data_IF_193747629916
#
_entry.id   IF_193747629916
#
_cell.length_a   1.000
_cell.length_b   1.000
_cell.length_c   1.000
_cell.angle_alpha   90.00
_cell.angle_beta   90.00
_cell.angle_gamma   90.00
#
_symmetry.space_group_name_H-M   'P 1'
#
loop_
_entity.id
_entity.type
_entity.pdbx_description
1 polymer ?
#
# COMPACT_ATOMS: atom_id res chain seq x y z
N UNK A 1 7.43 -45.05 1.84
CA UNK A 1 7.85 -43.92 1.19
C UNK A 1 6.99 -42.98 1.83
N UNK A 2 7.30 -42.29 3.34
CA UNK A 2 6.47 -41.39 3.84
C UNK A 2 6.54 -39.69 3.38
N UNK A 3 5.25 -39.22 2.83
CA UNK A 3 5.54 -37.84 2.44
C UNK A 3 4.87 -37.01 3.60
N UNK A 4 5.75 -36.58 4.00
CA UNK A 4 5.69 -35.43 5.06
C UNK A 4 4.60 -34.40 4.45
N UNK A 5 3.48 -34.04 5.12
CA UNK A 5 2.54 -33.13 5.22
C UNK A 5 3.31 -31.44 5.21
N UNK A 6 4.01 -31.19 3.99
CA UNK A 6 3.89 -29.60 3.98
C UNK A 6 2.75 -28.84 5.17
N UNK A 7 3.09 -28.45 5.85
CA UNK A 7 2.64 -27.30 6.57
C UNK A 7 2.72 -25.79 6.24
N UNK A 8 2.09 -25.74 5.42
CA UNK A 8 1.94 -24.27 4.63
C UNK A 8 1.60 -23.30 5.64
N UNK A 9 2.70 -22.62 6.08
CA UNK A 9 2.66 -21.83 7.60
C UNK A 9 1.69 -20.76 6.71
N UNK A 10 1.17 -20.38 7.26
CA UNK A 10 0.21 -18.71 6.76
C UNK A 10 1.11 -17.65 6.78
N UNK A 11 2.31 -17.65 5.98
CA UNK A 11 2.88 -16.10 5.30
C UNK A 11 1.33 -15.63 4.91
N UNK A 12 0.35 -14.93 5.70
CA UNK A 12 -0.98 -13.55 5.54
C UNK A 12 0.06 -13.09 4.84
N UNK A 13 -0.19 -12.81 3.10
CA UNK A 13 -0.12 -12.08 2.35
C UNK A 13 -0.40 -10.45 2.99
N UNK A 14 0.26 -9.92 4.37
CA UNK A 14 -0.65 -8.69 5.29
C UNK A 14 -0.16 -7.75 3.60
N UNK A 15 -1.67 -7.16 3.30
CA UNK A 15 -1.45 -5.89 2.31
C UNK A 15 -0.29 -4.61 2.65
N UNK A 16 0.40 -4.65 2.84
CA UNK A 16 1.98 -3.53 1.94
C UNK A 16 1.31 -2.55 2.22
N UNK A 17 0.43 -2.17 1.14
CA UNK A 17 0.23 -0.83 1.18
C UNK A 17 -1.28 -0.56 0.81
N UNK A 18 -1.79 0.59 1.24
CA UNK A 18 -3.01 0.96 1.33
C UNK A 18 -2.94 1.88 0.26
N UNK A 19 -3.94 2.49 -1.17
CA UNK A 19 -3.30 3.04 -2.51
C UNK A 19 -4.66 3.65 -2.69
N UNK A 20 -4.84 5.27 -2.53
CA UNK A 20 -5.73 5.91 -3.16
C UNK A 20 -5.78 6.45 -4.03
N UNK A 21 -7.10 6.30 -4.86
CA UNK A 21 -6.95 6.60 -6.44
C UNK A 21 -8.29 7.71 -6.93
N UNK A 22 -7.39 8.98 -7.12
CA UNK A 22 -8.92 9.62 -7.55
C UNK A 22 -8.22 9.88 -9.03
N UNK A 23 -9.20 9.41 -10.07
CA UNK A 23 -9.37 9.57 -11.73
C UNK A 23 -9.99 10.72 -11.94
N UNK A 24 -9.90 11.80 -12.65
CA UNK A 24 -10.07 12.69 -13.66
C UNK A 24 -9.57 12.43 -15.26
N UNK A 25 -10.48 12.78 -16.24
CA UNK A 25 -10.28 12.85 -17.50
C UNK A 25 -8.68 13.51 -17.62
N UNK A 26 -8.12 14.32 -16.88
CA UNK A 26 -7.31 15.35 -17.55
C UNK A 26 -5.60 14.95 -16.46
N UNK A 27 -6.19 14.66 -14.98
CA UNK A 27 -5.69 14.43 -14.21
C UNK A 27 -5.85 13.54 -13.03
N UNK A 28 -4.87 12.75 -12.62
CA UNK A 28 -5.17 11.60 -11.52
C UNK A 28 -4.47 12.11 -10.28
N UNK A 29 -5.08 12.32 -9.58
CA UNK A 29 -4.34 12.16 -7.60
C UNK A 29 -4.22 10.78 -7.32
N UNK A 30 -2.58 10.53 -6.86
CA UNK A 30 -2.41 9.34 -6.06
C UNK A 30 -1.61 9.32 -4.84
N UNK A 31 -2.38 8.84 -4.19
CA UNK A 31 -1.69 8.81 -2.47
C UNK A 31 -1.19 7.06 -2.02
N UNK A 32 -0.50 6.67 -1.45
CA UNK A 32 -0.32 5.71 -0.48
C UNK A 32 -0.28 5.61 1.28
N UNK A 33 -0.05 4.80 1.94
CA UNK A 33 -0.10 4.44 3.24
C UNK A 33 1.12 3.08 3.34
N UNK A 34 2.26 3.33 3.85
CA UNK A 34 2.99 2.11 4.23
C UNK A 34 2.39 1.74 5.46
N UNK A 35 2.23 0.31 5.44
CA UNK A 35 1.34 -0.54 6.19
C UNK A 35 2.77 -1.06 7.30
N UNK A 36 4.02 -1.53 6.31
CA UNK A 36 5.15 -1.85 7.36
C UNK A 36 5.32 -0.41 8.79
N UNK A 37 5.30 0.57 7.58
CA UNK A 37 5.50 2.13 8.38
C UNK A 37 4.50 2.57 9.75
N UNK A 38 3.80 1.76 9.57
CA UNK A 38 2.50 2.07 10.60
C UNK A 38 2.88 1.43 11.57
N UNK A 39 3.10 -0.14 11.53
CA UNK A 39 3.33 -1.08 12.10
C UNK A 39 4.35 -0.88 13.02
N UNK A 40 5.21 0.35 13.30
CA UNK A 40 6.24 0.53 13.63
C UNK A 40 5.86 1.78 14.54
N UNK A 41 4.56 2.00 14.73
CA UNK A 41 4.12 3.26 15.49
C UNK A 41 3.13 3.19 16.30
N UNK A 42 3.12 3.58 17.39
CA UNK A 42 1.63 3.34 18.56
C UNK A 42 0.47 3.79 17.73
N UNK A 43 -0.76 2.68 18.10
CA UNK A 43 -1.96 2.95 17.45
C UNK A 43 -2.79 4.21 17.55
N UNK A 44 -2.45 4.98 18.41
CA UNK A 44 -2.74 6.30 18.44
C UNK A 44 -2.29 7.45 17.64
N UNK A 45 -1.07 6.86 17.00
CA UNK A 45 -0.87 7.95 15.67
C UNK A 45 -1.27 7.80 14.58
N UNK A 46 -1.50 8.81 13.72
CA UNK A 46 -2.63 8.58 12.57
C UNK A 46 -1.90 7.77 11.49
N UNK A 47 -2.16 7.06 10.23
CA UNK A 47 -1.13 7.12 9.00
C UNK A 47 -0.71 8.08 8.52
N UNK A 48 0.75 7.90 8.36
CA UNK A 48 1.30 9.10 7.47
C UNK A 48 0.59 8.35 5.85
N UNK A 49 0.13 9.52 5.23
CA UNK A 49 -0.44 9.46 3.76
C UNK A 49 0.75 9.98 2.97
N UNK A 50 1.55 9.28 2.37
CA UNK A 50 2.05 9.86 1.27
C UNK A 50 1.16 10.20 -0.62
N UNK A 51 1.73 11.69 -0.81
CA UNK A 51 1.46 12.08 -1.82
C UNK A 51 2.31 11.49 -2.80
N UNK A 52 2.05 11.02 -4.57
CA UNK A 52 3.21 10.95 -5.18
C UNK A 52 2.80 12.52 -5.67
N UNK A 53 4.13 13.47 -5.82
CA UNK A 53 3.97 13.94 -6.38
C UNK A 53 4.53 13.99 -7.88
N UNK A 54 4.12 13.82 -8.50
CA UNK A 54 3.50 13.04 -10.36
C UNK A 54 3.63 14.41 -11.05
N UNK A 55 4.44 15.12 -11.79
CA UNK A 55 3.89 16.01 -12.85
C UNK A 55 2.87 15.82 -13.15
N UNK A 56 1.78 16.86 -13.55
CA UNK A 56 0.46 16.58 -14.50
C UNK A 56 1.33 17.03 -15.81
N UNK A 57 0.81 16.34 -16.83
CA UNK A 57 0.84 16.67 -18.08
C UNK A 57 -0.51 17.78 -18.29
N UNK A 58 -0.37 19.19 -18.39
CA UNK A 58 -1.42 19.68 -18.28
C UNK A 58 -2.13 20.66 -20.20
N UNK A 59 -1.12 20.33 -20.63
CA UNK A 59 -0.66 20.96 -22.17
C UNK A 59 0.04 19.55 -23.05
N UNK A 60 -0.39 19.86 -24.48
CA UNK A 60 0.62 19.08 -24.76
C UNK A 60 1.93 19.49 -25.20
#
# INVERSE_FOLDING_TARGET
>A
MTIEPQTVSPEMHRNRYIIGIDLGTTNSALSYVDLAEQSATSSDTPPTIHIFDVPQLTAP
#
